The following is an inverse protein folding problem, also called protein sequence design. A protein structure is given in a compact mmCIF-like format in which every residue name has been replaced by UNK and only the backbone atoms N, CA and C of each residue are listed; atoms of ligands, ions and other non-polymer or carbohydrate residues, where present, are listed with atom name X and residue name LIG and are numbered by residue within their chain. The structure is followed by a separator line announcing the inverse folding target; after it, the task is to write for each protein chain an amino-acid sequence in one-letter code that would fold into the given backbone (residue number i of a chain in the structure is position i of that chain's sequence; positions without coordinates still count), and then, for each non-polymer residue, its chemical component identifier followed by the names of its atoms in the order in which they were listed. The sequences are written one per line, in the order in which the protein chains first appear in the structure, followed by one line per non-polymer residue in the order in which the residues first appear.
data_IF_093819585624
#
_entry.id   IF_093819585624
#
_cell.length_a   1.000
_cell.length_b   1.000
_cell.length_c   1.000
_cell.angle_alpha   90.00
_cell.angle_beta   90.00
_cell.angle_gamma   90.00
#
_symmetry.space_group_name_H-M   'P 1'
#
loop_
_entity.id
_entity.type
_entity.pdbx_description
1 polymer ?
#
# COMPACT_ATOMS: atom_id res chain seq x y z
N UNK A 1 -5.16 -8.18 0.33
CA UNK A 1 -5.38 -8.19 -1.36
C UNK A 1 -5.01 -9.85 -1.50
N UNK A 2 -5.39 -10.10 -2.85
CA UNK A 2 -4.39 -11.19 -3.71
C UNK A 2 -3.41 -11.31 -4.26
N UNK A 3 -2.61 -10.12 -4.08
CA UNK A 3 -1.94 -9.54 -5.46
C UNK A 3 -2.28 -8.98 -6.35
N UNK A 4 -2.26 -8.95 -8.09
CA UNK A 4 -3.21 -8.36 -8.65
C UNK A 4 -4.09 -8.41 -8.96
N UNK A 5 -4.71 -8.12 -9.44
CA UNK A 5 -5.95 -8.44 -10.16
C UNK A 5 -6.75 -10.07 -10.19
N UNK A 6 -7.60 -10.03 -9.59
CA UNK A 6 -7.44 -11.94 -9.50
C UNK A 6 -6.82 -12.64 -9.12
N UNK A 7 -5.71 -12.43 -8.41
CA UNK A 7 -4.75 -12.81 -7.88
C UNK A 7 -4.29 -14.15 -8.82
N UNK A 8 -4.09 -15.26 -8.19
CA UNK A 8 -3.68 -16.62 -9.55
C UNK A 8 -4.33 -16.50 -10.27
N UNK A 9 -5.36 -15.92 -10.68
CA UNK A 9 -6.76 -16.16 -11.54
C UNK A 9 -7.48 -18.23 -11.29
N UNK A 10 -6.90 -18.63 -9.87
CA UNK A 10 -7.35 -20.53 -9.65
C UNK A 10 -8.29 -19.88 -8.73
N UNK A 11 -9.54 -20.51 -8.77
CA UNK A 11 -10.44 -20.58 -7.64
C UNK A 11 -10.98 -22.20 -7.21
N UNK A 12 -11.22 -22.39 -6.17
CA UNK A 12 -11.47 -23.83 -5.87
C UNK A 12 -13.03 -23.58 -6.00
N UNK A 13 -12.85 -25.14 -5.74
CA UNK A 13 -14.74 -25.98 -6.27
C UNK A 13 -15.65 -25.37 -5.37
N UNK A 14 -14.62 -24.44 -3.89
CA UNK A 14 -15.52 -23.58 -3.17
C UNK A 14 -15.91 -22.39 -3.18
N UNK A 15 -14.98 -21.51 -4.34
CA UNK A 15 -15.17 -20.15 -4.32
C UNK A 15 -14.12 -19.42 -3.73
N UNK A 16 -12.96 -20.35 -3.22
CA UNK A 16 -11.87 -19.54 -2.77
C UNK A 16 -10.74 -19.09 -4.06
N UNK A 17 -10.45 -18.26 -3.81
CA UNK A 17 -9.92 -17.38 -5.05
C UNK A 17 -8.39 -17.39 -4.56
N UNK A 18 -7.05 -17.94 -4.58
CA UNK A 18 -6.10 -17.99 -4.44
C UNK A 18 -5.43 -16.61 -4.66
N UNK A 19 -4.36 -16.54 -4.22
CA UNK A 19 -2.98 -14.80 -4.27
C UNK A 19 -2.09 -15.95 -5.11
N UNK A 20 -1.39 -14.21 -5.39
CA UNK A 20 -0.28 -14.54 -6.69
C UNK A 20 1.06 -13.56 -5.39
N UNK A 21 0.78 -13.63 -3.93
CA UNK A 21 1.51 -12.69 -3.47
C UNK A 21 3.14 -12.99 -3.67
N UNK A 22 3.62 -14.86 -3.94
CA UNK A 22 4.84 -15.10 -4.43
C UNK A 22 5.75 -14.36 -5.50
N UNK A 23 4.96 -13.96 -6.19
CA UNK A 23 5.58 -12.61 -7.53
C UNK A 23 5.68 -11.62 -6.69
N UNK A 24 6.24 -11.30 -5.49
CA UNK A 24 6.78 -10.01 -4.84
C UNK A 24 8.02 -10.66 -4.11
N UNK A 25 8.22 -11.69 -4.12
CA UNK A 25 9.29 -11.76 -3.48
C UNK A 25 10.73 -11.44 -4.54
N UNK A 26 11.62 -10.54 -4.05
CA UNK A 26 12.65 -10.77 -4.95
C UNK A 26 13.76 -12.28 -5.27
N UNK A 27 14.01 -11.91 -6.30
CA UNK A 27 15.32 -13.14 -7.08
C UNK A 27 15.84 -13.19 -5.92
N UNK A 28 16.38 -13.85 -5.26
CA UNK A 28 17.58 -14.16 -4.34
C UNK A 28 18.66 -13.77 -4.90
N UNK A 29 19.13 -12.55 -5.29
CA UNK A 29 20.78 -12.33 -5.08
C UNK A 29 22.20 -12.61 -4.70
N UNK A 30 22.00 -13.99 -5.05
CA UNK A 30 23.27 -14.51 -4.24
C UNK A 30 23.77 -14.09 -2.97
N UNK A 31 22.92 -15.05 -1.96
CA UNK A 31 23.81 -15.09 -0.70
C UNK A 31 23.19 -16.21 0.01
N UNK A 32 24.43 -17.34 0.44
CA UNK A 32 24.07 -18.67 0.99
C UNK A 32 23.72 -18.65 2.36
N UNK A 33 22.43 -18.81 2.67
CA UNK A 33 21.89 -18.90 3.86
C UNK A 33 20.56 -19.94 3.49
N UNK A 34 20.78 -21.57 3.43
CA UNK A 34 20.11 -22.05 3.42
C UNK A 34 18.77 -21.92 4.75
N UNK A 35 17.00 -21.78 4.08
CA UNK A 35 16.15 -21.66 5.48
C UNK A 35 15.59 -20.37 5.44
N UNK A 36 14.97 -19.71 4.55
CA UNK A 36 13.86 -18.92 4.92
C UNK A 36 12.63 -19.04 3.92
N UNK A 37 12.26 -20.30 4.05
CA UNK A 37 10.65 -20.86 3.40
C UNK A 37 9.81 -20.24 4.32
N UNK A 38 9.47 -19.11 5.02
CA UNK A 38 8.71 -18.42 5.57
C UNK A 38 8.90 -16.81 5.64
N UNK A 39 9.71 -16.48 4.91
CA UNK A 39 9.77 -15.10 4.85
C UNK A 39 8.02 -14.45 3.82
N UNK A 40 7.91 -13.06 4.31
CA UNK A 40 6.57 -12.65 3.84
C UNK A 40 7.08 -11.87 2.89
N UNK A 41 6.44 -12.03 1.21
CA UNK A 41 6.26 -11.11 0.57
C UNK A 41 6.32 -9.66 0.85
N UNK A 42 7.31 -8.49 0.61
CA UNK A 42 6.87 -7.20 0.31
C UNK A 42 5.76 -6.90 0.04
N UNK A 43 5.14 -6.07 0.43
CA UNK A 43 3.78 -5.16 -0.34
C UNK A 43 3.51 -3.73 0.29
N UNK A 44 2.96 -2.81 -0.56
CA UNK A 44 2.76 -1.49 -0.75
C UNK A 44 1.72 -1.47 0.28
N UNK A 45 0.79 -2.48 0.24
CA UNK A 45 -0.42 -2.08 1.34
C UNK A 45 0.14 -1.05 2.47
N UNK A 46 -1.08 0.10 2.17
CA UNK A 46 -0.50 1.10 3.20
C UNK A 46 -1.77 1.48 4.41
N UNK A 47 -1.96 0.73 5.49
CA UNK A 47 -2.88 0.73 6.19
C UNK A 47 -2.61 1.60 7.14
N UNK A 48 -2.92 3.12 7.86
CA UNK A 48 -2.24 3.77 8.74
C UNK A 48 -3.47 5.10 9.70
N UNK A 49 -3.17 4.99 10.93
CA UNK A 49 -3.51 5.73 11.56
C UNK A 49 -3.18 6.58 12.24
N UNK A 50 -3.89 7.95 12.19
CA UNK A 50 -2.90 9.21 12.79
C UNK A 50 -3.77 9.92 13.88
N UNK A 51 -3.27 10.51 14.75
CA UNK A 51 -3.48 10.72 15.87
C UNK A 51 -2.66 11.85 16.60
N UNK A 52 -3.93 12.61 17.36
CA UNK A 52 -2.88 13.99 17.84
C UNK A 52 -2.39 13.32 19.34
N UNK A 53 -0.70 13.79 19.38
CA UNK A 53 -0.09 13.25 20.06
C UNK A 53 -0.48 13.95 22.17
N UNK A 54 -1.21 14.58 21.50
CA UNK A 54 -1.47 16.09 22.45
C UNK A 54 -2.92 15.56 23.27
N UNK A 55 -3.72 14.83 22.69
CA UNK A 55 -5.26 14.47 22.77
C UNK A 55 -4.93 13.02 22.94
N UNK A 56 -5.11 12.16 23.92
CA UNK A 56 -5.13 10.62 23.85
C UNK A 56 -6.21 10.33 23.26
N UNK A 57 -7.04 10.90 23.97
CA UNK A 57 -8.57 10.50 23.85
C UNK A 57 -9.30 11.12 22.36
N UNK A 58 -8.38 12.17 21.71
CA UNK A 58 -9.12 13.15 20.63
C UNK A 58 -9.70 12.47 19.41
N UNK A 59 -9.49 13.11 18.77
CA UNK A 59 -9.78 12.80 17.06
C UNK A 59 -8.69 11.53 16.03
N UNK A 60 -9.15 11.01 15.32
CA UNK A 60 -8.21 9.99 14.62
C UNK A 60 -9.09 9.66 13.57
N UNK A 61 -7.62 9.54 12.42
CA UNK A 61 -7.87 9.53 10.91
C UNK A 61 -7.07 8.33 10.76
N UNK A 62 -8.32 7.41 10.18
CA UNK A 62 -8.42 6.05 9.94
C UNK A 62 -8.32 5.66 8.40
N UNK A 63 -6.98 5.66 7.60
CA UNK A 63 -6.81 5.03 6.26
C UNK A 63 -6.14 3.96 5.52
N UNK A 64 -6.22 3.50 4.95
CA UNK A 64 -5.70 2.64 4.03
C UNK A 64 -5.48 3.13 2.07
N UNK A 65 -4.48 2.72 1.91
CA UNK A 65 -4.08 2.96 0.28
C UNK A 65 -3.37 1.50 -0.12
N UNK A 66 -3.58 1.12 -0.97
CA UNK A 66 -3.24 0.34 -2.36
C UNK A 66 -1.31 0.75 -2.13
N UNK A 67 -1.09 1.78 -2.53
CA UNK A 67 0.19 2.42 -2.37
C UNK A 67 0.34 3.54 -1.60
N UNK A 68 1.77 3.34 -0.66
CA UNK A 68 2.65 4.22 0.03
C UNK A 68 2.33 5.75 -0.17
N UNK A 69 2.56 6.05 -1.88
CA UNK A 69 2.53 7.20 -2.23
C UNK A 69 1.36 8.07 -2.17
N UNK A 70 0.12 7.21 -2.39
CA UNK A 70 -1.41 7.74 -2.07
C UNK A 70 -1.42 7.89 -0.60
N UNK A 71 -1.64 7.16 -0.08
CA UNK A 71 -1.56 7.18 1.68
C UNK A 71 -0.83 9.00 1.77
N UNK A 72 0.45 8.97 1.12
CA UNK A 72 0.91 10.23 2.00
C UNK A 72 0.21 11.25 1.25
N UNK A 73 -0.07 11.74 -0.06
CA UNK A 73 -0.97 12.52 -0.62
C UNK A 73 -1.92 12.94 0.31
N UNK A 74 -2.94 11.87 0.20
CA UNK A 74 -3.86 12.16 1.19
C UNK A 74 -3.70 12.80 2.69
N UNK A 75 -2.82 12.36 3.16
CA UNK A 75 -2.24 12.86 4.37
C UNK A 75 -1.82 14.13 4.37
N UNK A 76 -1.12 14.35 3.67
CA UNK A 76 -0.31 16.01 3.18
C UNK A 76 -1.45 17.04 2.97
N UNK A 77 -2.58 16.74 1.90
CA UNK A 77 -3.44 17.30 2.20
C UNK A 77 -4.61 17.71 3.53
N UNK A 78 -4.68 16.54 4.40
CA UNK A 78 -5.26 16.55 5.70
C UNK A 78 -4.64 17.62 6.17
N UNK A 79 -3.29 17.67 6.70
CA UNK A 79 -2.10 17.77 7.45
C UNK A 79 -2.01 19.23 7.28
N UNK A 80 -1.34 19.07 6.09
CA UNK A 80 -0.95 20.76 5.71
C UNK A 80 -1.64 21.54 4.87
N UNK A 81 -2.97 20.72 4.12
CA UNK A 81 -3.50 21.68 3.25
C UNK A 81 -4.94 22.30 4.51
N UNK A 82 -4.92 21.52 5.16
CA UNK A 82 -6.76 21.61 6.14
C UNK A 82 -7.75 21.62 5.43
N UNK A 83 -7.73 20.79 4.21
CA UNK A 83 -8.36 20.36 3.41
C UNK A 83 -9.24 19.16 4.41
N UNK A 84 -10.88 18.83 3.69
CA UNK A 84 -11.68 18.23 4.18
C UNK A 84 -11.17 16.64 3.97
N UNK A 85 -11.53 15.77 4.94
CA UNK A 85 -10.89 14.27 4.18
C UNK A 85 -11.50 13.90 2.88
N UNK A 86 -12.73 13.97 2.78
CA UNK A 86 -13.10 13.39 1.13
C UNK A 86 -12.84 14.50 0.26
N UNK A 87 -12.59 15.39 -0.14
CA UNK A 87 -12.09 16.77 -0.98
C UNK A 87 -10.18 16.13 -1.09
N UNK A 88 -9.50 15.72 0.17
CA UNK A 88 -8.38 15.44 0.16
C UNK A 88 -8.24 13.93 -0.84
N UNK A 89 -8.80 13.21 -0.30
CA UNK A 89 -9.24 11.81 -1.03
C UNK A 89 -9.19 11.87 -2.73
N UNK A 90 -9.99 13.07 -3.07
CA UNK A 90 -10.69 13.53 -4.54
C UNK A 90 -9.57 13.87 -4.85
N UNK A 91 -8.41 14.62 -4.60
CA UNK A 91 -7.14 15.65 -5.62
C UNK A 91 -6.75 14.55 -6.25
N UNK A 92 -6.12 14.88 -7.41
CA UNK A 92 -5.16 14.50 -8.24
C UNK A 92 -3.86 14.03 -7.53
N UNK A 93 -3.93 12.87 -8.14
CA UNK A 93 -2.36 12.44 -7.94
C UNK A 93 -1.24 12.30 -8.58
N UNK A 94 -0.19 12.50 -8.18
CA UNK A 94 1.07 12.53 -8.57
C UNK A 94 2.43 10.74 -7.86
N UNK A 95 2.69 10.20 -9.48
CA UNK A 95 3.04 9.40 -8.55
C UNK A 95 4.60 8.96 -9.79
N UNK A 96 5.51 9.16 -8.77
CA UNK A 96 7.18 9.14 -9.62
C UNK A 96 7.60 7.57 -9.51
N UNK A 97 8.03 6.99 -10.77
CA UNK A 97 8.83 5.70 -10.71
C UNK A 97 10.46 6.45 -10.48
N UNK A 98 11.07 5.93 -9.59
CA UNK A 98 12.58 6.41 -9.32
C UNK A 98 13.31 5.11 -10.24
N UNK A 99 12.84 4.22 -11.00
CA UNK A 99 13.88 3.11 -11.74
C UNK A 99 13.50 3.69 -13.38
N UNK A 100 12.67 4.34 -13.54
CA UNK A 100 12.49 4.59 -14.95
C UNK A 100 12.39 6.56 -15.17
N UNK A 101 12.60 7.06 -14.03
CA UNK A 101 12.37 8.66 -13.94
C UNK A 101 11.22 9.26 -14.54
N UNK A 102 10.40 8.26 -14.72
CA UNK A 102 9.09 8.58 -14.76
C UNK A 102 8.01 9.30 -14.05
N UNK A 103 7.17 10.80 -14.25
CA UNK A 103 5.95 10.79 -13.34
C UNK A 103 4.89 11.09 -14.27
N UNK A 104 3.84 10.01 -13.45
CA UNK A 104 2.74 10.23 -13.53
C UNK A 104 1.41 10.59 -13.01
N UNK A 105 0.76 11.24 -13.41
CA UNK A 105 -0.59 12.20 -13.13
C UNK A 105 -1.87 11.86 -13.47
N UNK A 106 -2.24 11.90 -12.79
CA UNK A 106 -3.92 11.56 -12.85
C UNK A 106 -4.66 12.89 -13.63
#
# INVERSE_FOLDING_TARGET
GLGTYFGSRVMTKHGILFNNHLANMLPHTHQEDNQHSHARPLTSYTPLIITDSRQVCGRRVVLAAPEVGAAVQVVAQVVFRDNDLTQAIEQPRITVKLDNNQVFVE
#
